data_IF_626667525119
#
_entry.id   IF_626667525119
#
_cell.length_a   1.000
_cell.length_b   1.000
_cell.length_c   1.000
_cell.angle_alpha   90.00
_cell.angle_beta   90.00
_cell.angle_gamma   90.00
#
_symmetry.space_group_name_H-M   'P 1'
#
loop_
_entity.id
_entity.type
_entity.pdbx_description
1 polymer ?
#
# COMPACT_ATOMS: atom_id res chain seq x y z
N UNK A 1 5.20 13.15 -39.69
CA UNK A 1 4.42 12.17 -38.58
C UNK A 1 5.80 11.51 -37.85
N UNK A 2 5.61 11.85 -36.72
CA UNK A 2 6.36 10.79 -35.25
C UNK A 2 5.69 10.03 -34.76
N UNK A 3 6.13 8.81 -34.58
CA UNK A 3 5.97 7.69 -33.80
C UNK A 3 6.23 7.75 -32.66
N UNK A 4 5.74 8.14 -31.49
CA UNK A 4 5.57 7.31 -30.21
C UNK A 4 5.47 6.55 -29.43
N UNK A 5 5.33 5.62 -29.25
CA UNK A 5 5.34 4.12 -28.86
C UNK A 5 3.82 3.19 -29.73
N UNK A 6 3.52 3.77 -30.90
CA UNK A 6 2.66 2.68 -31.56
C UNK A 6 1.17 3.20 -32.08
N UNK A 7 1.19 4.00 -30.93
CA UNK A 7 -0.30 4.96 -31.06
C UNK A 7 -0.24 6.54 -31.83
N UNK A 8 -1.11 6.13 -32.64
CA UNK A 8 -1.52 7.86 -33.51
C UNK A 8 -2.08 8.51 -32.56
N UNK A 9 -1.52 9.60 -32.80
CA UNK A 9 -2.24 11.30 -31.69
C UNK A 9 -3.08 11.45 -32.58
N UNK A 10 -4.09 11.65 -32.26
CA UNK A 10 -5.49 12.47 -33.23
C UNK A 10 -5.09 14.03 -32.76
N UNK A 11 -4.85 14.68 -33.93
CA UNK A 11 -4.99 15.90 -34.08
C UNK A 11 -5.85 16.95 -33.08
N UNK A 12 -5.41 17.48 -31.65
CA UNK A 12 -5.60 18.24 -31.34
C UNK A 12 -5.64 17.79 -29.36
N UNK A 13 -5.18 16.49 -29.74
CA UNK A 13 -4.91 16.33 -27.93
C UNK A 13 -3.76 16.72 -27.85
N UNK A 14 -3.64 17.85 -26.82
CA UNK A 14 -2.14 18.40 -26.12
C UNK A 14 -1.84 17.46 -25.61
N UNK A 15 -0.43 16.66 -25.70
CA UNK A 15 -0.15 15.79 -24.82
C UNK A 15 0.46 16.22 -23.45
N UNK A 16 -0.50 15.16 -22.52
CA UNK A 16 0.17 15.79 -21.18
C UNK A 16 2.08 16.19 -20.78
N UNK A 17 1.86 17.23 -20.51
CA UNK A 17 3.12 17.55 -20.01
C UNK A 17 3.51 16.41 -18.92
N UNK A 18 4.99 15.85 -19.46
CA UNK A 18 5.73 14.68 -18.02
C UNK A 18 5.23 15.17 -16.59
N UNK A 19 5.83 16.69 -16.28
CA UNK A 19 5.31 17.38 -14.99
C UNK A 19 4.40 17.37 -14.49
N UNK A 20 3.22 17.19 -15.62
CA UNK A 20 1.71 17.39 -14.63
C UNK A 20 1.29 15.76 -14.53
N UNK A 21 2.05 14.69 -15.45
CA UNK A 21 1.11 13.48 -15.15
C UNK A 21 2.32 12.55 -14.11
N UNK A 22 3.65 13.28 -13.95
CA UNK A 22 4.48 13.02 -12.64
C UNK A 22 3.61 13.43 -11.34
N UNK A 23 3.42 14.86 -11.58
CA UNK A 23 2.83 15.51 -9.84
C UNK A 23 1.30 14.59 -9.92
N UNK A 24 0.70 14.27 -10.89
CA UNK A 24 -0.56 13.58 -10.50
C UNK A 24 -0.51 11.96 -10.18
N UNK A 25 0.33 11.60 -10.11
CA UNK A 25 1.39 10.75 -9.58
C UNK A 25 1.52 10.26 -7.95
N UNK A 26 1.68 11.73 -7.33
CA UNK A 26 2.05 11.76 -5.94
C UNK A 26 0.86 11.38 -4.98
N UNK A 27 1.35 10.29 -4.02
CA UNK A 27 0.52 10.10 -2.89
C UNK A 27 0.51 11.56 -1.72
N UNK A 28 -0.49 11.68 -2.00
CA UNK A 28 -1.28 12.63 -0.97
C UNK A 28 -1.48 12.03 0.78
N UNK A 29 -2.34 10.77 0.56
CA UNK A 29 -2.95 10.51 1.67
C UNK A 29 -2.63 9.07 1.84
N UNK A 30 -2.47 8.38 2.73
CA UNK A 30 -2.57 7.08 3.10
C UNK A 30 -3.41 6.71 4.43
N UNK A 31 -4.78 5.59 4.61
CA UNK A 31 -5.76 5.38 5.36
C UNK A 31 -5.62 3.97 5.22
N UNK A 32 -5.87 3.32 6.86
CA UNK A 32 -5.63 2.00 6.71
C UNK A 32 -7.34 2.16 7.49
N UNK A 33 -7.89 0.75 7.71
CA UNK A 33 -8.60 0.06 8.69
C UNK A 33 -8.64 -1.49 8.63
N UNK A 34 -9.26 -2.02 9.86
CA UNK A 34 -9.62 -3.37 10.15
C UNK A 34 -10.78 -3.44 10.04
N UNK A 35 -10.65 -4.75 8.92
CA UNK A 35 -12.39 -5.16 8.05
C UNK A 35 -11.82 -6.69 8.53
N UNK A 36 -13.15 -7.58 8.27
CA UNK A 36 -13.36 -9.06 8.17
C UNK A 36 -13.20 -9.27 7.24
N UNK A 37 -12.48 -10.88 6.95
CA UNK A 37 -12.54 -11.40 5.73
C UNK A 37 -13.89 -12.18 5.68
N UNK A 38 -13.77 -13.20 4.48
CA UNK A 38 -15.08 -13.75 4.39
C UNK A 38 -14.90 -14.68 4.88
N UNK A 39 -13.97 -15.17 6.28
CA UNK A 39 -14.32 -16.23 7.50
C UNK A 39 -14.56 -15.47 8.55
N UNK A 40 -14.41 -14.26 8.60
CA UNK A 40 -14.89 -13.39 9.64
C UNK A 40 -13.55 -13.39 10.53
N UNK A 41 -12.34 -12.97 9.72
CA UNK A 41 -11.63 -12.49 10.43
C UNK A 41 -10.99 -11.67 10.42
N UNK A 42 -10.10 -10.58 11.13
CA UNK A 42 -9.74 -9.29 11.31
C UNK A 42 -8.86 -9.60 10.25
N UNK A 43 -8.60 -8.54 9.58
CA UNK A 43 -7.42 -8.00 8.06
C UNK A 43 -7.49 -6.63 8.13
N UNK A 44 -6.37 -6.16 7.32
CA UNK A 44 -6.03 -5.29 7.09
C UNK A 44 -6.79 -4.54 5.55
N UNK A 45 -7.45 -2.99 5.90
CA UNK A 45 -7.66 -2.64 4.31
C UNK A 45 -7.05 -1.27 4.09
N UNK A 46 -6.33 -1.27 3.13
CA UNK A 46 -6.04 0.21 3.18
C UNK A 46 -5.94 1.49 1.92
N UNK A 47 -6.17 1.69 1.34
CA UNK A 47 -6.15 3.05 0.61
C UNK A 47 -5.15 4.19 0.32
N UNK A 48 -4.73 4.36 -0.69
CA UNK A 48 -4.13 5.10 -1.05
C UNK A 48 -4.43 6.28 -1.88
N UNK A 49 -4.34 7.61 -1.98
CA UNK A 49 -4.85 8.38 -2.41
C UNK A 49 -3.71 8.93 -3.30
N UNK A 50 -4.12 10.19 -4.42
CA UNK A 50 -3.14 10.31 -5.35
C UNK A 50 -3.69 11.95 -5.91
N UNK A 51 -2.67 12.87 -5.55
CA UNK A 51 -2.93 14.12 -5.99
C UNK A 51 -4.16 14.65 -7.12
N UNK A 52 -4.16 13.75 -7.83
CA UNK A 52 -5.76 14.01 -9.00
C UNK A 52 -6.80 13.18 -8.62
N UNK A 53 -6.94 12.93 -7.63
CA UNK A 53 -8.34 12.26 -7.31
C UNK A 53 -8.09 11.34 -7.11
N UNK A 54 -6.77 9.94 -7.65
CA UNK A 54 -7.32 8.64 -8.13
C UNK A 54 -7.19 7.87 -6.83
N UNK A 55 -7.74 7.00 -6.60
CA UNK A 55 -7.46 5.96 -5.63
C UNK A 55 -7.45 4.29 -5.60
N UNK A 56 -6.42 3.90 -5.19
CA UNK A 56 -6.17 2.34 -5.03
C UNK A 56 -6.65 2.00 -3.88
N UNK A 57 -7.25 0.87 -3.52
CA UNK A 57 -7.50 0.18 -2.90
C UNK A 57 -7.58 -1.24 -2.50
N UNK A 58 -7.15 -2.33 -1.47
CA UNK A 58 -6.57 -3.13 -1.22
C UNK A 58 -7.04 -3.41 0.35
N UNK A 59 -7.88 -4.81 0.30
CA UNK A 59 -7.83 -5.61 1.45
C UNK A 59 -6.54 -6.49 1.14
N UNK A 60 -5.99 -7.23 2.72
CA UNK A 60 -4.94 -7.83 2.50
C UNK A 60 -5.75 -9.54 2.92
N UNK A 61 -5.28 -10.25 2.14
CA UNK A 61 -5.93 -11.39 2.59
C UNK A 61 -4.61 -12.23 3.41
N UNK A 62 -5.53 -13.00 4.55
CA UNK A 62 -4.56 -13.89 5.44
C UNK A 62 -4.08 -15.13 4.66
N UNK A 63 -3.13 -15.56 5.05
CA UNK A 63 -2.59 -17.12 4.76
C UNK A 63 -3.28 -17.96 5.67
N UNK A 64 -3.78 -18.95 5.50
CA UNK A 64 -4.44 -20.23 5.95
C UNK A 64 -3.06 -21.02 6.80
N UNK A 65 -1.55 -20.92 6.03
CA UNK A 65 -0.75 -21.55 6.29
C UNK A 65 0.22 -20.90 6.34
N UNK A 66 1.04 -21.06 7.60
CA UNK A 66 2.72 -20.31 7.89
C UNK A 66 3.84 -21.20 7.48
N UNK A 67 4.87 -20.98 6.70
CA UNK A 67 6.08 -21.34 6.73
C UNK A 67 7.10 -20.64 7.43
N UNK A 68 7.96 -21.25 7.80
CA UNK A 68 8.89 -21.11 8.93
C UNK A 68 9.79 -19.70 8.61
N UNK A 69 9.66 -19.14 6.70
CA UNK A 69 10.74 -18.05 6.19
C UNK A 69 9.65 -17.14 5.72
N UNK A 70 8.73 -17.12 6.27
CA UNK A 70 7.68 -16.01 5.94
C UNK A 70 7.80 -14.85 6.55
N UNK A 71 7.27 -13.52 6.16
CA UNK A 71 7.35 -12.60 6.63
C UNK A 71 5.96 -12.07 7.65
N UNK A 72 6.26 -11.95 8.41
CA UNK A 72 5.31 -12.09 10.29
C UNK A 72 4.06 -11.06 9.39
N UNK A 73 2.80 -11.53 9.72
CA UNK A 73 1.34 -11.15 9.93
C UNK A 73 1.24 -10.57 11.02
N UNK A 74 1.49 -9.06 11.31
CA UNK A 74 0.83 -8.54 12.58
C UNK A 74 -0.22 -9.09 13.13
N UNK A 75 -0.65 -9.52 14.44
CA UNK A 75 -1.82 -9.65 15.17
C UNK A 75 -1.82 -8.90 16.46
N UNK A 76 -2.94 -8.71 17.17
CA UNK A 76 -2.70 -7.80 18.33
C UNK A 76 -2.47 -8.80 19.43
N UNK A 77 -2.94 -9.79 19.21
CA UNK A 77 -2.44 -10.67 20.66
C UNK A 77 -3.48 -11.10 21.77
N UNK A 78 -4.49 -9.61 21.36
CA UNK A 78 -5.57 -9.42 22.49
C UNK A 78 -6.29 -10.64 22.75
N UNK A 79 -6.65 -11.95 23.90
CA UNK A 79 -7.15 -12.56 23.98
C UNK A 79 -8.68 -11.81 23.76
N UNK A 80 -9.02 -11.11 23.82
CA UNK A 80 -10.70 -10.35 24.36
C UNK A 80 -11.13 -10.11 23.14
N UNK A 81 -10.33 -9.56 22.14
CA UNK A 81 -10.60 -9.48 20.69
C UNK A 81 -9.97 -10.34 19.48
N UNK A 82 -11.41 -10.80 18.99
CA UNK A 82 -11.31 -11.74 18.23
C UNK A 82 -9.94 -13.45 18.43
N UNK A 83 -9.94 -13.04 19.75
CA UNK A 83 -8.88 -14.48 19.91
C UNK A 83 -7.79 -13.93 19.68
N UNK A 84 -6.97 -12.99 19.73
CA UNK A 84 -5.97 -12.36 19.41
C UNK A 84 -5.78 -11.84 18.28
N UNK A 85 -6.16 -12.12 17.17
CA UNK A 85 -6.21 -12.06 15.44
C UNK A 85 -6.40 -10.59 15.38
N UNK A 86 -6.58 -9.66 16.22
CA UNK A 86 -7.06 -8.37 16.00
C UNK A 86 -5.96 -7.58 15.29
N UNK A 87 -6.07 -7.07 13.95
CA UNK A 87 -4.65 -6.11 13.24
C UNK A 87 -4.43 -4.55 13.32
N UNK A 88 -5.31 -4.10 14.92
CA UNK A 88 -4.90 -2.53 14.98
C UNK A 88 -4.20 -2.32 14.80
N UNK A 89 -2.71 -2.98 15.45
CA UNK A 89 -1.16 -2.28 15.69
C UNK A 89 -1.03 -2.48 14.07
N UNK A 90 -1.19 -3.45 12.98
CA UNK A 90 -0.42 -2.89 12.16
C UNK A 90 -1.23 -1.75 11.24
N UNK A 91 -2.49 -1.67 11.78
CA UNK A 91 -3.60 -0.41 10.88
C UNK A 91 -2.88 1.03 11.37
N UNK A 92 -2.33 0.67 13.01
CA UNK A 92 -1.70 2.20 13.67
C UNK A 92 -0.53 1.94 12.64
N UNK A 93 0.33 1.14 12.67
CA UNK A 93 1.67 1.33 11.80
C UNK A 93 1.46 1.99 10.81
N UNK A 94 0.52 1.55 9.97
CA UNK A 94 0.33 2.28 8.33
C UNK A 94 -0.08 3.51 8.87
N UNK A 95 -1.05 4.30 9.60
CA UNK A 95 -1.01 5.40 9.87
C UNK A 95 -0.50 6.76 10.26
N UNK A 96 0.50 5.90 11.37
CA UNK A 96 1.43 6.80 12.35
C UNK A 96 2.73 6.45 11.97
N UNK A 97 3.39 5.55 11.26
CA UNK A 97 4.83 5.26 10.47
C UNK A 97 4.68 5.06 8.71
N UNK A 98 3.62 4.62 8.57
CA UNK A 98 4.18 4.49 6.73
C UNK A 98 3.52 5.65 6.13
N UNK A 99 2.43 6.01 6.60
CA UNK A 99 1.76 7.26 5.98
C UNK A 99 2.39 8.30 5.87
N UNK A 100 3.28 9.05 6.52
CA UNK A 100 3.97 9.89 6.91
C UNK A 100 5.50 9.53 5.99
N UNK A 101 5.71 8.77 5.91
CA UNK A 101 6.93 8.21 5.26
C UNK A 101 6.81 7.90 4.04
N UNK A 102 5.81 7.71 3.42
CA UNK A 102 5.27 7.36 1.45
C UNK A 102 4.54 8.91 1.15
N UNK A 103 4.36 9.74 1.73
CA UNK A 103 3.26 10.82 1.34
C UNK A 103 3.94 12.21 0.59
N UNK A 104 3.86 12.08 -0.41
CA UNK A 104 5.07 12.92 -1.58
C UNK A 104 5.54 12.36 -2.22
N UNK A 105 5.95 10.54 -2.30
CA UNK A 105 5.93 9.68 -3.44
C UNK A 105 5.56 9.64 -4.31
N UNK A 106 6.12 9.01 -5.66
CA UNK A 106 5.45 8.79 -6.88
C UNK A 106 4.79 7.29 -6.73
N UNK A 107 3.70 6.69 -7.10
CA UNK A 107 3.59 5.89 -7.31
C UNK A 107 4.07 5.17 -8.14
N UNK A 108 4.83 5.71 -9.40
CA UNK A 108 5.12 5.11 -10.71
C UNK A 108 6.78 4.59 -10.16
N UNK A 109 7.45 4.95 -8.86
CA UNK A 109 8.39 4.66 -8.46
C UNK A 109 8.41 3.18 -7.36
N UNK A 110 7.62 2.59 -7.98
CA UNK A 110 7.49 0.90 -7.22
C UNK A 110 8.29 0.49 -6.07
N UNK A 111 9.47 0.75 -6.30
CA UNK A 111 10.47 0.34 -6.25
C UNK A 111 10.95 0.78 -5.41
N UNK A 112 11.15 1.72 -5.36
CA UNK A 112 11.63 2.96 -4.52
C UNK A 112 10.61 3.23 -3.62
N UNK A 113 9.47 2.90 -3.09
CA UNK A 113 8.29 2.66 -2.74
C UNK A 113 8.24 1.30 -1.49
N UNK A 114 8.73 0.37 -2.27
CA UNK A 114 8.70 -0.86 -1.52
C UNK A 114 10.18 -1.25 -1.08
N UNK A 115 11.13 -0.21 -1.50
CA UNK A 115 12.42 -0.15 -0.64
C UNK A 115 12.44 0.43 0.90
N UNK A 116 11.62 1.64 0.60
CA UNK A 116 11.36 2.58 1.76
C UNK A 116 10.68 1.76 2.62
N UNK A 117 9.60 0.77 2.13
CA UNK A 117 8.19 0.50 3.25
C UNK A 117 9.86 -0.71 3.96
N UNK A 118 10.22 -1.58 3.21
CA UNK A 118 11.30 -2.97 3.99
C UNK A 118 12.42 -1.77 4.82
N UNK A 119 12.57 -0.71 4.76
CA UNK A 119 13.74 -0.01 5.40
C UNK A 119 13.04 0.70 6.64
N UNK A 120 12.02 1.30 6.38
CA UNK A 120 10.86 1.47 7.39
C UNK A 120 10.93 0.54 8.78
N UNK A 121 10.61 -0.86 8.50
CA UNK A 121 10.55 -1.96 8.98
C UNK A 121 11.95 -2.36 9.54
N UNK A 122 13.10 -2.48 8.95
CA UNK A 122 14.53 -2.31 9.59
C UNK A 122 14.50 -4.07 9.75
N UNK A 123 13.57 -5.37 9.57
CA UNK A 123 13.81 -6.70 10.22
C UNK A 123 13.39 -7.27 9.53
N UNK A 124 14.36 -8.48 9.34
CA UNK A 124 14.37 -9.61 7.94
C UNK A 124 12.98 -9.86 7.51
N UNK A 125 12.04 -9.71 8.95
CA UNK A 125 10.68 -10.95 8.66
C UNK A 125 9.65 -9.91 8.78
N UNK A 126 9.80 -8.69 8.94
CA UNK A 126 8.37 -7.78 8.33
C UNK A 126 7.93 -7.82 9.86
N UNK A 127 8.98 -8.06 10.82
CA UNK A 127 8.00 -8.15 12.30
C UNK A 127 7.74 -6.84 12.77
N UNK A 128 8.33 -6.26 12.83
CA UNK A 128 8.40 -4.38 13.22
C UNK A 128 6.97 -3.92 13.16
N UNK A 129 6.93 -3.68 11.61
CA UNK A 129 5.72 -2.74 11.32
C UNK A 129 4.21 -3.98 10.94
N UNK A 130 4.86 -5.26 10.57
CA UNK A 130 3.89 -6.12 9.95
C UNK A 130 3.85 -6.35 8.40
N UNK A 131 4.25 -7.92 7.85
CA UNK A 131 4.05 -7.51 6.36
C UNK A 131 2.50 -7.63 5.73
N UNK A 132 1.80 -7.67 6.46
CA UNK A 132 0.04 -6.70 6.48
C UNK A 132 0.44 -5.28 5.95
N UNK A 133 0.56 -4.79 7.46
CA UNK A 133 0.84 -3.29 7.05
C UNK A 133 1.45 -2.62 5.53
N UNK A 134 2.66 -3.30 5.04
CA UNK A 134 3.68 -3.11 4.37
C UNK A 134 3.18 -3.59 2.67
N UNK A 135 2.60 -4.87 3.12
CA UNK A 135 2.31 -4.89 1.46
C UNK A 135 1.04 -4.37 1.31
N UNK A 136 0.01 -4.01 2.19
CA UNK A 136 -0.95 -3.07 1.99
C UNK A 136 -1.08 -1.72 1.77
N UNK A 137 -0.11 -1.18 1.69
CA UNK A 137 0.35 -0.11 1.44
C UNK A 137 1.22 -0.18 -0.13
N UNK A 138 1.85 -0.86 -0.48
CA UNK A 138 2.46 -1.47 -1.55
C UNK A 138 1.46 -1.46 -2.59
N UNK A 139 0.52 -2.44 -1.90
CA UNK A 139 -0.36 -3.17 -2.97
C UNK A 139 -1.18 -2.18 -3.40
N UNK A 140 -1.68 -1.14 -2.53
CA UNK A 140 -2.91 0.02 -2.82
C UNK A 140 -1.89 1.29 -3.90
N UNK A 141 -1.04 0.92 -3.76
CA UNK A 141 -0.10 2.24 -4.21
C UNK A 141 0.05 1.96 -5.68
N UNK A 142 0.01 0.44 -5.84
CA UNK A 142 0.32 -0.45 -7.32
C UNK A 142 -0.96 0.04 -7.99
N UNK A 143 -2.37 0.05 -7.38
CA UNK A 143 -3.45 0.33 -7.91
C UNK A 143 -3.58 1.37 -7.95
N UNK A 144 -3.41 2.62 -7.38
CA UNK A 144 -3.83 3.91 -8.28
C UNK A 144 -2.83 4.44 -8.94
#
# INVERSE_FOLDING_TARGET
MAWKNGYEMEPGQKGRNLNEVEKMSIIVDVNAREVLDSRGNPTVEVEVFLEDGTMGRVIIPSGASTGAHEAVELRDGDKDRYLGKGTLKAVTNVLTVIAPAVTGMSVFEQALLDKTLIELDGTPNKGKLGANAILGVSLAAAKA
#
